data_IF_880120631039
#
_entry.id   IF_880120631039
#
_cell.length_a   1.000
_cell.length_b   1.000
_cell.length_c   1.000
_cell.angle_alpha   90.00
_cell.angle_beta   90.00
_cell.angle_gamma   90.00
#
_symmetry.space_group_name_H-M   'P 1'
#
loop_
_entity.id
_entity.type
_entity.pdbx_description
1 polymer ?
#
# COMPACT_ATOMS: atom_id res chain seq x y z
N UNK A 1 -7.29 12.82 -9.93
CA UNK A 1 -7.94 12.48 -8.93
C UNK A 1 -6.86 10.70 -8.07
N UNK A 2 -7.68 10.59 -6.74
CA UNK A 2 -6.50 9.42 -6.41
C UNK A 2 -7.76 8.18 -6.72
N UNK A 3 -7.14 7.10 -7.38
CA UNK A 3 -7.63 5.93 -7.31
C UNK A 3 -7.01 5.06 -6.25
N UNK A 4 -7.91 4.24 -5.08
CA UNK A 4 -7.86 3.41 -4.08
C UNK A 4 -7.64 2.01 -4.82
N UNK A 5 -6.25 1.91 -4.82
CA UNK A 5 -6.00 0.40 -4.71
C UNK A 5 -6.09 -0.85 -3.64
N UNK A 6 -5.50 -1.59 -3.86
CA UNK A 6 -5.57 -2.92 -2.25
C UNK A 6 -4.84 -2.42 -1.37
N UNK A 7 -3.44 -1.57 -1.72
CA UNK A 7 -2.51 -1.08 -1.04
C UNK A 7 -3.12 -0.12 -0.66
N UNK A 8 -4.18 1.03 -1.47
CA UNK A 8 -3.96 2.49 -0.81
C UNK A 8 -4.48 3.64 -1.94
N UNK A 9 -4.42 4.69 -1.53
CA UNK A 9 -4.98 5.85 -2.79
C UNK A 9 -3.50 5.84 -3.77
N UNK A 10 -3.64 5.96 -4.76
CA UNK A 10 -2.93 6.05 -5.44
C UNK A 10 -3.03 7.18 -6.56
N UNK A 11 -1.97 8.46 -7.08
CA UNK A 11 -2.57 9.67 -7.70
C UNK A 11 -2.61 8.92 -8.81
N UNK A 12 -3.18 9.37 -9.70
CA UNK A 12 -4.21 9.20 -11.17
C UNK A 12 -4.34 10.38 -12.38
N UNK A 13 -3.87 9.71 -13.22
CA UNK A 13 -4.44 11.19 -14.68
C UNK A 13 -5.65 11.10 -14.91
N UNK A 14 -6.53 10.31 -13.86
CA UNK A 14 -8.08 10.61 -14.37
C UNK A 14 -8.59 11.86 -13.53
N UNK A 15 -9.69 12.21 -14.10
CA UNK A 15 -10.02 13.18 -13.26
C UNK A 15 -12.02 13.32 -13.29
N UNK A 16 -12.16 13.76 -12.06
CA UNK A 16 -13.92 13.66 -12.22
C UNK A 16 -14.17 15.27 -12.64
N UNK A 17 -15.44 15.22 -12.66
CA UNK A 17 -16.20 16.85 -12.22
C UNK A 17 -17.01 17.19 -11.19
N UNK A 18 -17.49 16.28 -10.83
CA UNK A 18 -18.35 16.26 -9.63
C UNK A 18 -18.56 14.60 -9.27
N UNK A 19 -19.04 14.32 -8.15
CA UNK A 19 -19.77 13.26 -7.48
C UNK A 19 -20.50 12.77 -8.49
N UNK A 20 -21.77 13.13 -9.64
CA UNK A 20 -22.74 12.52 -10.46
C UNK A 20 -23.07 13.48 -11.45
N UNK A 21 -21.59 14.01 -11.93
CA UNK A 21 -21.72 14.56 -13.66
C UNK A 21 -20.71 14.38 -14.16
N UNK A 22 -20.63 14.53 -15.42
CA UNK A 22 -19.91 13.72 -16.63
C UNK A 22 -19.46 14.91 -18.00
N UNK A 23 -18.49 14.65 -18.70
CA UNK A 23 -19.14 15.66 -20.09
C UNK A 23 -19.41 14.32 -20.84
N UNK A 24 -20.16 15.33 -22.09
CA UNK A 24 -20.81 14.38 -22.97
C UNK A 24 -19.76 14.48 -24.21
N UNK A 25 -19.85 13.69 -25.14
CA UNK A 25 -18.73 13.45 -26.31
C UNK A 25 -18.75 15.58 -26.75
N UNK A 26 -19.88 16.26 -26.85
CA UNK A 26 -19.63 17.57 -26.87
C UNK A 26 -18.81 18.55 -26.05
N UNK A 27 -18.80 17.89 -24.33
CA UNK A 27 -18.01 18.86 -23.72
C UNK A 27 -19.41 19.36 -22.46
N UNK A 28 -20.46 18.74 -23.19
CA UNK A 28 -21.91 19.33 -22.40
C UNK A 28 -21.60 18.94 -20.68
N UNK A 29 -21.48 19.34 -19.78
CA UNK A 29 -21.91 18.68 -18.36
C UNK A 29 -23.15 18.50 -17.98
N UNK A 30 -23.56 16.72 -18.09
CA UNK A 30 -24.66 16.12 -17.97
C UNK A 30 -24.28 14.91 -16.75
N UNK A 31 -25.65 14.41 -16.12
CA UNK A 31 -25.58 13.12 -15.40
C UNK A 31 -24.99 11.95 -15.97
N UNK A 32 -23.99 11.34 -14.83
CA UNK A 32 -23.61 10.03 -14.95
C UNK A 32 -24.46 9.12 -14.59
N UNK A 33 -24.62 7.96 -15.40
CA UNK A 33 -25.85 6.78 -15.25
C UNK A 33 -25.16 6.01 -14.02
N UNK A 34 -23.81 5.37 -14.30
CA UNK A 34 -23.01 4.26 -13.66
C UNK A 34 -21.76 5.27 -12.67
N UNK A 35 -21.56 4.25 -11.58
CA UNK A 35 -20.43 5.18 -11.07
C UNK A 35 -19.08 5.73 -11.71
N UNK A 36 -18.43 4.85 -12.85
CA UNK A 36 -17.34 4.87 -13.04
C UNK A 36 -17.70 5.60 -14.82
N UNK A 37 -18.58 5.36 -14.87
CA UNK A 37 -19.00 7.28 -15.93
C UNK A 37 -18.94 8.72 -15.43
N UNK A 38 -18.82 8.52 -14.32
CA UNK A 38 -18.55 10.05 -13.98
C UNK A 38 -16.51 10.40 -13.66
N UNK A 39 -16.08 9.38 -13.94
CA UNK A 39 -14.57 9.27 -14.30
C UNK A 39 -14.34 9.40 -15.60
N UNK A 40 -13.56 10.61 -16.37
CA UNK A 40 -12.97 10.92 -17.31
C UNK A 40 -11.68 10.51 -17.15
N UNK A 41 -11.38 9.98 -18.66
CA UNK A 41 -9.89 9.74 -18.95
C UNK A 41 -8.54 10.73 -18.56
N UNK A 42 -9.41 11.95 -19.06
CA UNK A 42 -8.34 13.04 -18.81
C UNK A 42 -6.58 13.05 -19.58
N UNK A 43 -5.52 12.62 -18.69
CA UNK A 43 -4.17 12.08 -19.64
C UNK A 43 -3.98 10.84 -19.26
N UNK A 44 -5.11 9.80 -18.88
CA UNK A 44 -4.49 8.73 -18.90
C UNK A 44 -4.25 7.29 -20.09
N UNK A 45 -3.42 6.56 -19.91
CA UNK A 45 -3.12 5.94 -21.41
C UNK A 45 -4.00 4.86 -21.37
N UNK A 46 -5.25 4.81 -20.21
CA UNK A 46 -6.20 3.30 -20.69
C UNK A 46 -7.11 4.00 -19.91
N UNK A 47 -8.09 3.15 -20.06
CA UNK A 47 -9.78 3.48 -19.27
C UNK A 47 -9.35 3.08 -17.64
N UNK A 48 -9.96 3.75 -16.81
CA UNK A 48 -10.36 3.62 -15.71
C UNK A 48 -10.65 1.81 -15.04
N UNK A 49 -11.37 1.00 -15.76
CA UNK A 49 -11.77 -0.04 -15.56
C UNK A 49 -10.47 -1.02 -15.87
N UNK A 50 -9.84 -0.86 -16.81
CA UNK A 50 -8.24 -1.63 -17.28
C UNK A 50 -7.13 -1.34 -16.30
N UNK A 51 -6.94 0.09 -15.37
CA UNK A 51 -6.36 0.84 -14.39
C UNK A 51 -6.93 -1.00 -13.25
N UNK A 52 -8.39 -0.53 -12.75
CA UNK A 52 -8.82 -1.37 -11.74
C UNK A 52 -8.94 -2.26 -11.83
N UNK A 53 -9.09 -3.04 -12.83
CA UNK A 53 -8.27 -4.51 -13.49
C UNK A 53 -7.18 -5.21 -12.51
N UNK A 54 -5.64 -4.07 -13.27
CA UNK A 54 -4.43 -4.14 -13.47
C UNK A 54 -4.26 -3.85 -11.75
N UNK A 55 -4.43 -2.91 -10.64
CA UNK A 55 -4.20 -3.09 -9.29
C UNK A 55 -5.06 -4.10 -8.43
N UNK A 56 -6.31 -4.23 -8.84
CA UNK A 56 -6.74 -5.77 -8.18
C UNK A 56 -6.37 -6.94 -8.62
N UNK A 57 -5.69 -7.04 -9.60
CA UNK A 57 -4.90 -8.50 -10.19
C UNK A 57 -6.65 -9.24 -10.29
N UNK A 58 -7.13 -8.66 -11.09
CA UNK A 58 -8.84 -9.09 -11.79
C UNK A 58 -8.25 -9.98 -12.86
N UNK A 59 -9.27 -10.83 -13.01
CA UNK A 59 -9.21 -11.54 -14.51
C UNK A 59 -9.23 -10.70 -15.95
N UNK A 60 -8.52 -11.08 -16.88
CA UNK A 60 -8.66 -10.63 -17.82
C UNK A 60 -9.86 -10.89 -18.71
N UNK A 61 -11.22 -9.71 -18.81
CA UNK A 61 -12.43 -10.49 -19.14
C UNK A 61 -13.27 -8.72 -18.97
N UNK A 62 -14.08 -8.38 -20.05
CA UNK A 62 -14.71 -6.71 -19.87
C UNK A 62 -15.70 -7.36 -18.91
N UNK A 63 -15.43 -6.20 -18.52
CA UNK A 63 -16.69 -5.20 -16.98
C UNK A 63 -17.97 -5.17 -17.93
N UNK A 64 -18.98 -5.91 -17.57
CA UNK A 64 -20.11 -5.27 -17.55
C UNK A 64 -20.53 -4.03 -16.88
N UNK A 65 -19.91 -3.86 -15.58
CA UNK A 65 -20.23 -2.68 -14.37
C UNK A 65 -19.08 -2.72 -13.31
N UNK A 66 -18.75 -1.42 -12.64
CA UNK A 66 -17.86 -1.52 -11.55
C UNK A 66 -18.37 -0.28 -11.23
N UNK A 67 -18.80 -0.84 -9.55
CA UNK A 67 -19.46 0.35 -8.51
C UNK A 67 -18.49 0.46 -7.69
N UNK A 68 -18.32 1.77 -7.59
CA UNK A 68 -17.17 2.93 -7.14
C UNK A 68 -18.08 3.70 -6.30
N UNK A 69 -17.24 4.03 -5.15
CA UNK A 69 -17.41 5.07 -4.36
C UNK A 69 -16.77 6.10 -4.51
N UNK A 70 -17.12 7.48 -4.61
CA UNK A 70 -15.78 8.78 -4.78
C UNK A 70 -16.68 9.99 -3.27
N UNK A 71 -15.26 9.60 -2.21
CA UNK A 71 -14.85 10.68 -1.50
C UNK A 71 -14.03 11.88 -2.17
N UNK A 72 -14.68 13.43 -1.67
CA UNK A 72 -14.03 14.36 -1.85
C UNK A 72 -13.28 14.59 -0.77
N UNK A 73 -12.01 15.04 -0.41
CA UNK A 73 -10.85 15.23 0.77
C UNK A 73 -10.14 16.59 0.57
N UNK A 74 -10.13 17.69 0.79
CA UNK A 74 -9.15 18.63 0.39
C UNK A 74 -9.21 18.76 -0.74
N UNK A 75 -10.13 19.08 -1.55
CA UNK A 75 -10.40 19.34 -3.14
C UNK A 75 -10.07 17.86 -3.92
N UNK A 76 -9.79 16.64 -3.63
CA UNK A 76 -9.16 15.71 -4.45
C UNK A 76 -9.94 14.78 -4.43
N UNK A 77 -10.21 14.59 -5.27
CA UNK A 77 -11.37 12.98 -5.54
C UNK A 77 -10.75 11.76 -5.20
N UNK A 78 -11.29 10.82 -4.46
CA UNK A 78 -10.44 9.48 -4.15
C UNK A 78 -11.93 8.92 -4.96
N UNK A 79 -11.31 7.39 -5.84
CA UNK A 79 -12.55 6.73 -6.15
C UNK A 79 -11.90 5.51 -5.74
N UNK A 80 -12.75 5.18 -4.87
CA UNK A 80 -12.85 3.46 -3.99
C UNK A 80 -13.71 2.51 -5.18
N UNK A 81 -13.10 1.63 -5.61
CA UNK A 81 -13.93 0.00 -6.03
C UNK A 81 -14.13 -0.50 -5.13
N UNK A 82 -15.68 -0.33 -5.07
CA UNK A 82 -16.21 -1.76 -4.45
C UNK A 82 -16.76 -2.97 -4.89
N UNK A 83 -17.60 -3.25 -5.59
CA UNK A 83 -17.72 -3.91 -6.88
C UNK A 83 -17.47 -4.31 -7.97
N UNK A 84 -17.54 -5.38 -8.59
CA UNK A 84 -17.44 -5.78 -10.55
C UNK A 84 -18.36 -6.71 -10.90
N UNK A 85 -18.62 -6.55 -12.13
CA UNK A 85 -19.52 -7.91 -12.54
C UNK A 85 -18.84 -7.66 -14.37
N UNK A 86 -18.61 -9.29 -14.59
CA UNK A 86 -17.75 -9.19 -15.93
C UNK A 86 -19.28 -9.25 -16.82
N UNK A 87 -18.73 -9.25 -17.84
CA UNK A 87 -19.80 -9.35 -19.34
C UNK A 87 -19.60 -10.66 -19.27
N UNK A 88 -21.31 -11.12 -19.64
CA UNK A 88 -21.46 -12.21 -19.58
C UNK A 88 -21.62 -13.74 -18.60
N UNK A 89 -21.34 -12.94 -17.06
CA UNK A 89 -21.13 -13.66 -15.90
C UNK A 89 -22.36 -13.03 -14.95
N UNK A 90 -23.38 -14.06 -14.56
CA UNK A 90 -24.93 -14.03 -13.72
C UNK A 90 -24.06 -13.51 -12.51
N UNK A 91 -22.31 -13.30 -11.65
CA UNK A 91 -21.80 -13.39 -10.31
C UNK A 91 -21.40 -11.69 -10.15
N UNK A 92 -22.06 -11.16 -9.17
CA UNK A 92 -21.25 -9.64 -9.19
C UNK A 92 -20.05 -10.31 -7.55
N UNK A 93 -19.15 -9.15 -7.85
CA UNK A 93 -17.79 -10.00 -7.17
C UNK A 93 -18.08 -8.27 -6.40
N UNK A 94 -17.67 -8.78 -4.40
CA UNK A 94 -17.22 -7.69 -3.95
C UNK A 94 -15.57 -7.65 -3.94
N UNK A 95 -15.06 -6.46 -3.74
CA UNK A 95 -13.71 -6.01 -3.83
C UNK A 95 -12.88 -5.83 -2.61
N UNK A 96 -12.15 -6.97 -2.18
CA UNK A 96 -11.95 -6.99 -0.43
C UNK A 96 -11.06 -5.94 -0.14
N UNK A 97 -11.23 -5.07 0.88
CA UNK A 97 -11.24 -3.92 1.33
C UNK A 97 -10.17 -4.05 2.80
N UNK A 98 -8.72 -3.96 2.61
CA UNK A 98 -7.40 -4.26 3.73
C UNK A 98 -7.27 -2.85 4.38
N UNK A 99 -7.56 -2.84 5.46
CA UNK A 99 -7.65 -1.48 6.34
C UNK A 99 -6.07 -1.21 6.13
N UNK A 100 -5.22 -1.89 6.65
CA UNK A 100 -3.88 -1.73 6.67
C UNK A 100 -2.53 -2.90 5.82
N UNK A 101 -2.86 -2.51 4.60
CA UNK A 101 -2.34 -4.02 3.58
C UNK A 101 -0.42 -3.92 4.12
N UNK A 102 0.02 -2.84 4.22
CA UNK A 102 1.74 -2.83 3.91
C UNK A 102 1.99 -3.69 5.35
N UNK A 103 0.90 -3.32 6.80
CA UNK A 103 1.59 -3.56 8.18
C UNK A 103 1.63 -5.22 8.37
N UNK A 104 2.95 -5.22 8.60
CA UNK A 104 3.47 -6.22 9.41
C UNK A 104 4.10 -6.14 10.83
N UNK A 105 3.24 -6.50 11.96
CA UNK A 105 3.14 -6.30 13.51
C UNK A 105 3.29 -7.19 14.18
N UNK A 106 3.30 -7.64 15.63
CA UNK A 106 2.41 -8.61 16.48
C UNK A 106 1.30 -8.64 16.71
N UNK A 107 0.63 -7.29 16.81
CA UNK A 107 -0.72 -7.40 16.94
C UNK A 107 -1.63 -7.39 15.39
N UNK A 108 -0.83 -7.12 14.43
CA UNK A 108 -1.74 -7.50 13.12
C UNK A 108 -0.64 -7.91 11.83
N UNK A 109 -0.57 -8.81 10.99
CA UNK A 109 -0.19 -9.00 9.99
C UNK A 109 -1.34 -9.02 8.86
N UNK A 110 -0.89 -8.00 7.55
CA UNK A 110 -1.83 -8.15 6.83
C UNK A 110 -2.10 -9.25 5.87
N UNK A 111 -3.12 -9.63 5.06
CA UNK A 111 -3.43 -10.86 4.33
C UNK A 111 -2.21 -10.58 3.16
N UNK A 112 -1.72 -9.68 2.59
CA UNK A 112 -0.84 -9.52 1.72
C UNK A 112 0.14 -10.50 2.07
N UNK A 113 0.50 -10.06 3.11
CA UNK A 113 2.33 -10.21 3.64
C UNK A 113 1.99 -12.12 4.03
N UNK A 114 0.64 -12.76 5.05
CA UNK A 114 0.41 -14.00 5.28
C UNK A 114 0.38 -14.57 3.66
N UNK A 115 -0.20 -14.42 2.95
CA UNK A 115 -0.37 -15.21 1.72
C UNK A 115 1.27 -15.18 0.81
N UNK A 116 1.88 -14.01 0.83
CA UNK A 116 3.12 -13.85 0.54
C UNK A 116 4.09 -14.43 1.10
N UNK A 117 4.50 -14.86 2.03
CA UNK A 117 5.12 -15.46 2.82
C UNK A 117 4.88 -17.28 2.40
N UNK A 118 3.67 -17.27 2.78
CA UNK A 118 3.21 -18.72 2.33
C UNK A 118 3.54 -19.49 0.97
N UNK A 119 3.76 -18.57 -0.12
CA UNK A 119 3.74 -19.02 -1.52
C UNK A 119 5.59 -18.85 -1.46
N UNK A 120 6.41 -18.34 -0.59
CA UNK A 120 7.99 -18.21 -0.92
C UNK A 120 8.35 -19.53 -0.73
N UNK A 121 9.54 -20.07 -1.47
CA UNK A 121 10.34 -21.01 -0.72
C UNK A 121 10.56 -21.33 0.56
N UNK A 122 10.56 -21.98 1.64
CA UNK A 122 10.82 -21.96 2.66
C UNK A 122 12.25 -21.76 2.82
N UNK A 123 12.66 -22.28 2.21
CA UNK A 123 14.59 -21.81 2.90
C UNK A 123 14.65 -20.55 2.59
N UNK A 124 14.51 -19.88 1.83
CA UNK A 124 14.55 -18.52 1.60
C UNK A 124 13.76 -17.61 2.57
N UNK A 125 12.66 -18.22 3.06
CA UNK A 125 12.00 -17.37 4.07
C UNK A 125 12.55 -17.60 5.34
N UNK A 126 12.93 -18.65 5.85
CA UNK A 126 13.89 -19.58 7.05
C UNK A 126 15.29 -18.20 7.04
N UNK A 127 15.79 -18.53 5.67
CA UNK A 127 16.78 -17.19 5.40
C UNK A 127 17.27 -15.92 6.05
N UNK A 128 15.31 -15.69 5.43
CA UNK A 128 15.18 -14.16 4.87
C UNK A 128 14.77 -13.34 6.50
N UNK A 129 14.74 -14.44 7.12
CA UNK A 129 14.14 -14.36 8.57
C UNK A 129 14.89 -14.11 9.32
N UNK A 130 15.72 -15.39 9.82
CA UNK A 130 16.69 -15.43 10.61
C UNK A 130 17.94 -14.19 10.78
N UNK A 131 18.34 -13.76 9.17
CA UNK A 131 18.48 -12.41 8.77
C UNK A 131 18.26 -11.24 9.75
N UNK A 132 17.13 -11.04 9.60
CA UNK A 132 15.91 -10.00 10.40
C UNK A 132 16.16 -10.00 11.93
N UNK A 133 16.60 -11.13 11.85
CA UNK A 133 16.48 -11.45 13.41
C UNK A 133 17.93 -11.10 14.13
N UNK A 134 18.65 -11.14 13.65
CA UNK A 134 20.26 -11.32 13.73
C UNK A 134 19.99 -9.10 14.54
N UNK A 135 19.10 -8.20 12.91
CA UNK A 135 19.78 -7.10 13.22
C UNK A 135 18.77 -6.42 14.32
N UNK A 136 17.76 -7.49 14.36
CA UNK A 136 16.72 -6.91 15.61
C UNK A 136 17.75 -7.30 16.69
N UNK A 137 18.37 -8.82 17.55
CA UNK A 137 19.08 -8.63 18.63
C UNK A 137 20.01 -7.53 18.75
N UNK A 138 20.79 -6.97 17.66
CA UNK A 138 21.60 -5.25 18.11
C UNK A 138 20.95 -4.23 18.07
N UNK A 139 19.85 -4.62 17.88
CA UNK A 139 18.64 -3.02 17.99
C UNK A 139 18.39 -3.56 19.76
N UNK A 140 18.14 -4.60 20.04
CA UNK A 140 17.16 -4.31 21.39
C UNK A 140 17.70 -3.94 22.46
N UNK A 141 19.28 -4.24 22.85
CA UNK A 141 20.45 -3.39 24.00
C UNK A 141 20.83 -2.04 23.12
N UNK A 142 20.67 -1.35 24.39
CA UNK A 142 21.60 -0.04 24.45
C UNK A 142 22.77 -0.30 23.69
N UNK A 143 23.18 -0.56 22.51
CA UNK A 143 24.58 -0.60 22.21
C UNK A 143 25.28 0.50 21.29
N UNK A 144 26.28 1.00 22.05
CA UNK A 144 26.99 2.02 21.61
C UNK A 144 27.02 2.44 20.08
N UNK A 145 26.88 1.74 19.44
CA UNK A 145 27.80 1.71 17.93
C UNK A 145 26.59 1.23 16.93
N UNK A 146 25.46 0.98 17.67
CA UNK A 146 24.12 0.51 16.96
C UNK A 146 23.37 1.58 16.29
N UNK A 147 23.47 2.07 15.03
CA UNK A 147 22.42 2.91 14.87
C UNK A 147 21.24 3.05 14.25
N UNK A 148 20.30 3.91 14.06
CA UNK A 148 19.06 3.73 13.28
C UNK A 148 18.99 3.22 12.17
N UNK A 149 20.27 3.62 11.26
CA UNK A 149 20.27 3.69 10.05
C UNK A 149 20.94 1.72 9.59
N UNK A 150 21.61 1.31 10.88
CA UNK A 150 21.56 -0.10 10.79
C UNK A 150 20.25 -0.80 10.28
N UNK A 151 19.35 -0.86 10.27
CA UNK A 151 18.28 -1.47 9.89
C UNK A 151 18.17 -1.61 8.58
N UNK A 152 18.67 -1.12 7.96
CA UNK A 152 19.01 -0.88 6.24
C UNK A 152 19.54 -1.88 5.94
N UNK A 153 20.50 -3.10 6.87
CA UNK A 153 21.14 -4.33 6.63
C UNK A 153 19.94 -5.06 6.41
N UNK A 154 18.71 -4.96 6.55
CA UNK A 154 17.30 -5.57 6.70
C UNK A 154 17.29 -5.55 5.08
N UNK A 155 17.76 -4.51 3.97
CA UNK A 155 17.20 -4.58 2.76
C UNK A 155 16.70 -6.20 2.33
N UNK A 156 17.73 -6.20 2.34
CA UNK A 156 18.41 -7.65 1.05
C UNK A 156 17.11 -8.64 1.92
N UNK A 157 17.30 -8.98 3.11
CA UNK A 157 16.08 -9.89 3.43
C UNK A 157 14.60 -9.36 2.98
N UNK A 158 14.78 -8.61 3.15
CA UNK A 158 12.62 -7.90 2.84
C UNK A 158 12.45 -8.08 1.97
N UNK A 159 13.64 -7.43 0.32
CA UNK A 159 13.25 -7.76 -1.03
C UNK A 159 12.66 -9.40 -1.10
N UNK A 160 13.62 -10.03 -0.52
CA UNK A 160 12.61 -11.49 -0.61
C UNK A 160 11.54 -11.73 -0.44
N UNK A 161 11.08 -11.23 1.11
CA UNK A 161 9.50 -10.94 1.46
C UNK A 161 8.43 -9.94 0.38
N UNK A 162 8.77 -9.36 -0.66
CA UNK A 162 8.79 -8.23 -1.29
C UNK A 162 8.65 -7.09 -0.75
N UNK A 163 9.48 -6.92 0.11
CA UNK A 163 9.76 -5.08 0.52
C UNK A 163 10.84 -4.95 -0.11
N UNK A 164 10.71 -3.83 -1.03
CA UNK A 164 12.74 -3.59 -1.61
C UNK A 164 12.47 -1.86 -1.40
N UNK A 165 13.75 -2.06 -0.47
CA UNK A 165 13.84 -0.71 0.37
C UNK A 165 14.69 0.17 -0.61
N UNK A 166 14.54 1.19 -1.38
CA UNK A 166 15.36 2.58 -1.87
C UNK A 166 16.39 3.19 -0.90
N UNK A 167 16.64 4.33 -2.01
CA UNK A 167 18.13 4.45 -1.31
C UNK A 167 18.02 5.84 0.04
N UNK A 168 18.96 5.45 1.11
CA UNK A 168 18.55 6.45 2.25
C UNK A 168 19.06 7.58 1.67
N UNK A 169 17.66 8.71 1.81
CA UNK A 169 18.09 10.54 1.52
C UNK A 169 18.46 11.34 2.76
N UNK A 170 18.12 11.04 3.84
CA UNK A 170 18.43 11.48 5.09
C UNK A 170 17.54 12.76 5.40
N UNK A 171 16.69 13.23 4.57
CA UNK A 171 15.85 14.21 4.59
C UNK A 171 14.49 14.23 4.19
N UNK A 172 13.45 14.51 5.01
CA UNK A 172 11.92 14.26 4.57
C UNK A 172 11.91 12.37 5.29
N UNK A 173 11.01 12.16 4.63
CA UNK A 173 10.76 10.47 4.51
C UNK A 173 12.43 9.95 4.34
N UNK A 174 12.90 8.86 5.23
CA UNK A 174 14.34 8.32 5.00
C UNK A 174 14.53 7.51 3.58
N UNK A 175 13.31 6.58 3.35
CA UNK A 175 13.58 6.38 1.77
C UNK A 175 12.51 5.97 1.05
N UNK A 176 12.47 6.10 -0.30
CA UNK A 176 10.94 5.42 -1.11
C UNK A 176 11.51 3.83 -1.57
N UNK A 177 10.16 2.75 -1.29
CA UNK A 177 10.40 1.39 -1.02
C UNK A 177 8.57 1.23 -1.81
N UNK A 178 9.46 -0.01 -3.02
CA UNK A 178 8.17 -1.09 -3.42
C UNK A 178 8.33 -2.00 -2.70
N UNK A 179 6.57 -2.27 -3.01
CA UNK A 179 6.34 -3.12 -2.24
C UNK A 179 5.66 -3.99 -3.10
N UNK A 180 6.06 -5.17 -3.38
CA UNK A 180 5.56 -6.27 -4.32
C UNK A 180 4.54 -7.59 -4.03
N UNK A 181 3.47 -7.92 -3.82
CA UNK A 181 3.27 -9.09 -3.25
C UNK A 181 2.36 -9.91 -4.12
N UNK A 182 2.63 -11.09 -4.07
CA UNK A 182 2.12 -11.74 -5.35
C UNK A 182 1.88 -11.58 -6.84
N UNK A 183 1.00 -11.54 -7.37
CA UNK A 183 0.94 -10.99 -8.69
C UNK A 183 0.18 -9.39 -8.74
N UNK A 184 -0.01 -8.62 -7.42
CA UNK A 184 -0.14 -7.36 -7.47
C UNK A 184 0.41 -6.31 -8.53
N UNK A 185 0.21 -5.57 -8.26
CA UNK A 185 1.27 -4.61 -9.11
C UNK A 185 2.10 -4.10 -8.13
N UNK A 186 3.27 -3.54 -8.56
CA UNK A 186 4.30 -2.49 -7.38
C UNK A 186 3.95 -1.37 -6.74
N UNK A 187 3.87 -0.97 -5.79
CA UNK A 187 3.12 -0.08 -4.99
C UNK A 187 4.17 0.68 -3.89
N UNK A 188 4.97 1.93 -4.61
CA UNK A 188 6.03 2.26 -4.37
C UNK A 188 5.24 3.56 -3.09
N UNK A 189 5.83 3.43 -1.94
CA UNK A 189 5.49 3.96 -0.71
C UNK A 189 6.61 5.15 0.15
N UNK A 190 6.55 6.58 0.76
CA UNK A 190 7.42 6.78 1.43
C UNK A 190 7.76 6.17 2.68
N UNK A 191 8.93 5.73 3.55
CA UNK A 191 9.37 4.61 4.38
C UNK A 191 10.09 5.60 5.49
N UNK A 192 9.55 5.89 6.78
CA UNK A 192 10.45 6.43 7.79
C UNK A 192 11.41 5.23 8.38
N UNK A 193 12.41 4.61 8.31
CA UNK A 193 13.70 3.70 9.85
C UNK A 193 13.40 4.67 11.20
N UNK A 194 12.77 3.89 11.75
CA UNK A 194 12.75 3.99 13.30
C UNK A 194 13.63 2.82 14.75
N UNK A 195 13.75 2.58 14.84
CA UNK A 195 14.67 2.19 15.66
C UNK A 195 13.93 1.01 16.57
N UNK A 196 12.77 2.32 17.27
CA UNK A 196 11.09 2.57 17.67
C UNK A 196 10.33 3.09 16.64
N UNK A 197 8.84 2.96 16.82
CA UNK A 197 7.93 3.67 15.63
C UNK A 197 8.03 4.77 16.57
N UNK A 198 7.96 5.12 17.89
CA UNK A 198 7.74 6.67 18.14
C UNK A 198 8.81 7.57 17.57
N UNK A 199 8.22 8.55 18.40
CA UNK A 199 9.21 9.85 18.08
C UNK A 199 8.98 10.68 16.40
N UNK A 200 7.60 10.07 15.54
CA UNK A 200 7.42 10.24 14.21
C UNK A 200 6.50 11.50 14.16
N UNK A 201 6.18 11.95 15.12
CA UNK A 201 5.38 13.78 14.65
C UNK A 201 5.64 14.29 13.72
N UNK A 202 6.94 14.80 12.94
CA UNK A 202 7.21 15.62 12.00
C UNK A 202 6.81 15.53 10.89
N UNK A 203 7.01 13.94 11.00
CA UNK A 203 6.44 13.83 9.50
C UNK A 203 4.76 13.15 9.26
N UNK A 204 4.37 12.97 10.54
CA UNK A 204 2.67 12.59 10.34
C UNK A 204 2.02 14.42 9.89
N UNK A 205 2.73 15.37 10.28
CA UNK A 205 2.06 16.71 9.91
C UNK A 205 2.37 16.48 8.46
N UNK A 206 3.77 16.23 7.50
CA UNK A 206 3.60 16.80 6.23
C UNK A 206 2.50 15.78 5.63
N UNK A 207 2.24 14.52 6.39
CA UNK A 207 1.36 13.08 5.65
C UNK A 207 -0.01 14.06 5.63
N UNK A 208 -0.26 13.99 4.39
CA UNK A 208 -2.33 14.16 4.36
C UNK A 208 -2.67 15.70 3.57
N UNK A 209 -1.64 16.55 3.42
CA UNK A 209 -1.68 17.64 2.25
C UNK A 209 -1.31 17.86 1.37
N UNK A 210 -0.31 17.07 1.01
CA UNK A 210 0.73 16.78 -0.72
C UNK A 210 0.68 15.35 -0.88
N UNK A 211 0.36 14.44 -0.14
CA UNK A 211 0.71 13.73 -0.31
C UNK A 211 -0.61 12.04 -0.32
N UNK A 212 -0.71 11.65 -1.23
CA UNK A 212 -1.62 11.05 -0.95
C UNK A 212 -2.31 9.80 -1.15
N UNK A 213 -1.05 9.05 -0.57
CA UNK A 213 -0.40 7.51 -0.79
C UNK A 213 -0.40 7.40 0.60
N UNK A 214 -0.30 6.38 1.49
CA UNK A 214 0.22 5.90 2.98
C UNK A 214 1.61 5.93 2.91
N UNK A 215 1.61 5.83 3.97
CA UNK A 215 3.25 5.90 4.67
C UNK A 215 4.05 4.83 5.44
N UNK A 216 5.16 4.31 5.52
CA UNK A 216 5.46 3.19 6.27
C UNK A 216 6.72 3.36 7.13
N UNK A 217 6.24 3.02 8.66
CA UNK A 217 6.92 3.20 9.61
C UNK A 217 8.03 1.70 9.49
N UNK A 218 8.95 1.36 9.38
CA UNK A 218 10.18 0.05 9.38
C UNK A 218 10.86 0.08 10.99
N UNK A 219 10.37 -0.58 11.25
CA UNK A 219 11.09 -0.53 12.65
C UNK A 219 11.04 -1.75 13.52
N UNK A 220 12.45 -2.19 14.28
CA UNK A 220 12.88 -3.12 14.98
C UNK A 220 12.10 -3.39 15.94
N UNK A 221 11.42 -2.07 16.98
CA UNK A 221 10.48 -3.03 17.65
C UNK A 221 9.03 -1.52 17.74
N UNK A 222 7.88 -2.42 17.43
CA UNK A 222 7.07 -1.33 17.40
C UNK A 222 6.14 -1.11 18.93
N UNK A 223 6.00 0.22 19.07
CA UNK A 223 5.26 0.39 20.17
C UNK A 223 4.91 1.77 20.36
N UNK A 224 4.31 1.87 18.92
CA UNK A 224 2.94 3.18 18.84
C UNK A 224 1.89 3.02 19.22
N UNK A 225 1.11 3.18 20.26
CA UNK A 225 -0.18 2.84 20.79
C UNK A 225 -0.80 3.31 19.34
N UNK A 226 -1.03 4.41 19.03
CA UNK A 226 -2.37 4.99 18.29
C UNK A 226 -1.81 5.22 16.85
N UNK A 227 -1.82 4.08 15.61
CA UNK A 227 -0.83 4.54 14.46
C UNK A 227 -2.17 5.00 13.60
N UNK A 228 -1.53 5.96 13.41
CA UNK A 228 -2.94 6.75 12.28
C UNK A 228 -3.24 5.74 11.06
N UNK A 229 -4.70 6.63 10.15
CA UNK A 229 -5.10 4.97 9.51
C UNK A 229 -4.05 4.90 8.38
N UNK A 230 -3.54 5.98 7.75
CA UNK A 230 -2.56 5.91 6.38
C UNK A 230 -1.54 5.67 7.02
N UNK A 231 -0.66 4.95 8.10
CA UNK A 231 0.29 5.18 8.28
C UNK A 231 0.51 3.42 8.57
N UNK A 232 1.16 2.91 8.30
CA UNK A 232 1.66 0.89 8.14
C UNK A 232 2.75 0.98 8.95
N UNK A 233 2.95 -0.50 9.31
CA UNK A 233 4.16 -0.52 10.70
C UNK A 233 4.93 -1.65 10.20
N UNK A 234 5.84 -2.05 9.56
CA UNK A 234 6.56 -2.73 9.36
C UNK A 234 7.30 -3.58 10.31
N UNK A 235 7.59 -4.13 11.59
CA UNK A 235 8.33 -4.48 12.61
C UNK A 235 8.78 -5.60 12.46
N UNK A 236 10.59 -5.53 12.67
CA UNK A 236 11.29 -6.64 12.08
C UNK A 236 11.02 -7.62 13.18
N UNK A 237 10.98 -7.36 14.40
CA UNK A 237 10.60 -8.49 15.77
C UNK A 237 9.41 -9.48 15.57
N UNK A 238 8.18 -8.63 15.02
CA UNK A 238 7.13 -9.25 14.68
C UNK A 238 7.43 -10.57 13.99
N UNK A 239 8.01 -9.93 13.00
CA UNK A 239 8.80 -10.94 11.34
C UNK A 239 9.72 -12.41 12.48
N UNK A 240 10.55 -11.73 13.32
CA UNK A 240 11.15 -12.79 14.00
C UNK A 240 10.15 -13.87 14.71
N UNK A 241 9.37 -13.59 15.36
CA UNK A 241 8.31 -14.72 16.04
C UNK A 241 7.98 -15.61 14.75
N UNK A 242 7.90 -15.19 13.05
CA UNK A 242 7.14 -15.82 12.13
C UNK A 242 8.22 -16.54 11.97
N UNK A 243 9.55 -17.13 12.36
CA UNK A 243 10.72 -17.86 12.17
C UNK A 243 10.14 -19.16 13.36
N UNK A 244 9.55 -19.14 13.87
CA UNK A 244 9.15 -20.01 14.77
C UNK A 244 7.89 -21.18 14.27
N UNK A 245 7.51 -21.01 12.82
CA UNK A 245 6.00 -21.85 12.21
C UNK A 245 6.58 -21.77 10.67
N UNK A 246 7.81 -21.38 10.23
CA UNK A 246 8.56 -21.92 9.10
C UNK A 246 9.01 -22.64 9.07
#
# INVERSE_FOLDING_TARGET
MALVTPYGATKSDYFALSKDHKFDASQKVIGGRVGHDRVQQGRASESIGESIRKWYNLANSDFERIDVEIEIVEDIFYLTPLRYKFANSPKDYELEKIERPLTFSKEYQSPFWKRQIAKLESTLVAWSLAEICRIVKDHKPPVPHIQETDILRAAGPLKHLGMALGAYVGKGYDCFTDFTFLDYPTYSVPVEIKKRSKGFTYQQKKYGKDELSRAVILCAIHDLKNVPRNIDVVELDALCDHLTYV
#
